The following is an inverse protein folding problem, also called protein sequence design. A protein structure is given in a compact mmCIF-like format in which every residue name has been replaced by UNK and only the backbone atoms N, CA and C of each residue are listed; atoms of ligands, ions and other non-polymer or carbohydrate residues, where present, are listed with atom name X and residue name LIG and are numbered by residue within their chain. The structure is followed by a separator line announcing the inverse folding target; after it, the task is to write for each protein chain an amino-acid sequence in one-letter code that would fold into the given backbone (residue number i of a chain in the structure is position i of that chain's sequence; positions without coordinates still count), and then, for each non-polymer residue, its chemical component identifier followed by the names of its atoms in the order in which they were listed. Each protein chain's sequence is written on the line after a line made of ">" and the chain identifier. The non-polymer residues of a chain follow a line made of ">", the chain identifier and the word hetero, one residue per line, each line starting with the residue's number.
data_IF_543991381248
#
_entry.id   IF_543991381248
#
_cell.length_a   1.000
_cell.length_b   1.000
_cell.length_c   1.000
_cell.angle_alpha   90.00
_cell.angle_beta   90.00
_cell.angle_gamma   90.00
#
_symmetry.space_group_name_H-M   'P 1'
#
loop_
_entity.id
_entity.type
_entity.pdbx_description
1 polymer ?
#
# COMPACT_ATOMS: atom_id res chain seq x y z
N UNK A 1 33.51 -13.47 -1.18
CA UNK A 1 33.39 -12.18 -2.00
C UNK A 1 33.27 -11.63 -2.78
N UNK A 2 32.47 -13.03 -3.82
CA UNK A 2 31.74 -12.88 -5.25
C UNK A 2 30.61 -12.34 -4.95
N UNK A 3 30.00 -13.22 -3.90
CA UNK A 3 28.54 -13.41 -4.27
C UNK A 3 27.69 -12.51 -3.12
N UNK A 4 28.01 -11.19 -2.65
CA UNK A 4 27.35 -10.80 -1.83
C UNK A 4 26.85 -9.55 -2.71
N UNK A 5 26.90 -9.79 -4.06
CA UNK A 5 26.59 -8.72 -5.04
C UNK A 5 24.95 -8.80 -5.97
N UNK A 6 24.65 -9.43 -5.17
CA UNK A 6 23.76 -10.54 -6.44
C UNK A 6 22.45 -10.55 -5.30
N UNK A 7 22.22 -10.16 -4.24
CA UNK A 7 20.89 -10.29 -3.35
C UNK A 7 21.29 -9.10 -2.68
N UNK A 8 21.42 -7.77 -3.42
CA UNK A 8 21.06 -6.38 -3.61
C UNK A 8 19.55 -6.12 -2.46
N UNK A 9 19.08 -6.27 -1.76
CA UNK A 9 17.74 -5.83 -0.81
C UNK A 9 17.82 -4.09 -1.20
N UNK A 10 16.70 -4.20 -2.34
CA UNK A 10 16.39 -2.84 -2.48
C UNK A 10 15.89 -2.00 -1.59
N UNK A 11 16.91 -1.61 -0.42
CA UNK A 11 16.34 -1.20 1.30
C UNK A 11 17.36 0.48 1.10
N UNK A 12 16.88 1.60 0.51
CA UNK A 12 16.98 2.99 0.84
C UNK A 12 17.33 3.79 -0.61
N UNK A 13 15.95 3.52 -1.51
CA UNK A 13 15.63 4.35 -2.89
C UNK A 13 16.08 6.16 -2.65
N UNK A 14 17.24 6.26 -2.14
CA UNK A 14 17.49 7.61 -2.56
C UNK A 14 19.47 7.68 -2.85
N UNK A 15 19.19 8.19 -4.15
CA UNK A 15 20.56 8.25 -4.60
C UNK A 15 21.73 9.21 -3.50
N UNK A 16 21.27 10.12 -2.60
CA UNK A 16 22.48 9.99 -1.45
C UNK A 16 22.44 8.82 -0.33
N UNK A 17 21.35 7.91 -0.26
CA UNK A 17 21.81 7.01 0.56
C UNK A 17 22.74 5.85 -0.28
N UNK A 18 22.94 5.44 -1.58
CA UNK A 18 23.69 4.79 -1.72
C UNK A 18 25.14 5.15 -2.16
N UNK A 19 25.09 6.76 -2.06
CA UNK A 19 26.55 7.61 -2.04
C UNK A 19 26.79 6.73 -0.58
N UNK A 20 26.19 7.40 0.80
CA UNK A 20 26.44 7.39 2.19
C UNK A 20 26.90 5.95 2.03
N UNK A 21 26.31 4.89 1.53
CA UNK A 21 26.81 3.36 2.18
C UNK A 21 27.88 3.26 0.93
N UNK A 22 27.90 3.52 0.16
CA UNK A 22 29.20 3.48 -0.75
C UNK A 22 30.41 4.16 -0.51
N UNK A 23 30.31 5.11 0.30
CA UNK A 23 31.07 5.88 1.30
C UNK A 23 31.79 5.25 2.79
N UNK A 24 31.12 3.86 3.37
CA UNK A 24 31.24 3.35 4.23
C UNK A 24 31.18 2.25 3.72
N UNK A 25 32.99 1.47 3.76
CA UNK A 25 33.05 0.25 3.86
C UNK A 25 32.66 -0.87 4.09
N UNK A 26 32.37 -2.00 3.70
CA UNK A 26 31.93 -3.27 4.16
C UNK A 26 32.39 -3.41 5.47
N UNK A 27 33.49 -3.20 5.89
CA UNK A 27 34.29 -3.11 6.91
C UNK A 27 33.79 -2.44 8.17
N UNK A 28 33.07 -1.67 7.99
CA UNK A 28 32.24 -0.38 9.06
C UNK A 28 30.81 -1.25 9.29
N UNK A 29 30.27 -2.28 8.34
CA UNK A 29 29.33 -3.26 8.84
C UNK A 29 29.51 -4.08 9.69
N UNK A 30 29.11 -4.03 10.84
CA UNK A 30 29.05 -5.10 12.20
C UNK A 30 28.17 -6.18 11.65
N UNK A 31 28.61 -7.77 11.89
CA UNK A 31 27.54 -8.76 11.53
C UNK A 31 26.11 -9.27 12.31
N UNK A 32 25.67 -8.20 12.51
CA UNK A 32 24.08 -7.71 13.04
C UNK A 32 23.63 -6.75 12.08
N UNK A 33 24.30 -6.16 11.15
CA UNK A 33 23.86 -5.20 10.45
C UNK A 33 23.68 -4.10 11.15
N UNK A 34 24.30 -3.56 11.84
CA UNK A 34 24.87 -2.64 12.61
C UNK A 34 25.66 -1.75 12.03
N UNK A 35 25.94 -0.08 11.57
CA UNK A 35 26.68 0.20 11.28
C UNK A 35 27.40 0.88 12.45
N UNK A 36 28.68 0.91 12.54
CA UNK A 36 29.70 1.42 13.63
C UNK A 36 30.65 2.36 13.24
N UNK A 37 30.29 3.97 13.47
CA UNK A 37 30.94 5.02 12.89
C UNK A 37 32.31 5.34 13.06
N UNK A 38 32.55 4.24 14.48
CA UNK A 38 33.85 4.35 15.24
C UNK A 38 34.84 3.54 14.22
N UNK A 39 34.47 2.81 13.55
CA UNK A 39 35.32 1.77 12.66
C UNK A 39 36.33 2.70 11.93
N UNK A 40 37.16 2.32 12.01
CA UNK A 40 38.56 2.98 11.49
C UNK A 40 38.77 3.31 9.51
N UNK A 41 37.93 2.34 9.25
CA UNK A 41 37.34 2.35 7.76
C UNK A 41 36.72 3.95 7.32
N UNK A 42 35.91 4.19 8.49
CA UNK A 42 34.97 5.76 8.24
C UNK A 42 35.36 7.32 8.47
N UNK A 43 35.66 7.33 7.69
CA UNK A 43 36.37 9.02 7.33
C UNK A 43 36.24 9.74 8.88
N UNK A 44 37.22 10.65 9.02
CA UNK A 44 37.05 11.66 9.99
C UNK A 44 35.94 12.91 9.76
N UNK A 45 35.74 12.97 8.52
CA UNK A 45 34.98 13.81 8.19
C UNK A 45 33.35 13.46 8.15
N UNK A 46 33.16 11.85 7.91
CA UNK A 46 31.79 11.33 8.11
C UNK A 46 31.18 11.53 9.39
N UNK A 47 32.27 11.16 10.49
CA UNK A 47 32.15 11.49 11.92
C UNK A 47 31.90 12.63 12.50
N UNK A 48 31.76 13.79 11.89
CA UNK A 48 31.66 14.76 12.05
C UNK A 48 30.32 15.55 11.68
N UNK A 49 29.52 14.53 10.66
CA UNK A 49 28.58 15.28 9.78
C UNK A 49 27.32 14.95 10.52
N UNK A 50 26.79 15.78 11.01
CA UNK A 50 25.25 15.58 12.37
C UNK A 50 24.32 14.27 10.71
N UNK A 51 24.26 15.20 9.89
CA UNK A 51 23.48 14.32 8.95
C UNK A 51 23.83 12.62 8.66
N UNK A 52 24.93 12.38 8.28
CA UNK A 52 25.28 10.70 8.78
C UNK A 52 25.00 10.31 9.81
N UNK A 53 25.26 11.01 11.41
CA UNK A 53 25.23 10.61 12.59
C UNK A 53 23.85 9.51 12.59
N UNK A 54 22.63 11.25 12.33
CA UNK A 54 21.03 11.03 12.62
C UNK A 54 21.17 10.22 11.65
N UNK A 55 21.60 9.53 10.28
CA UNK A 55 21.39 8.53 9.35
C UNK A 55 21.74 7.16 9.86
N UNK A 56 22.85 7.24 10.18
CA UNK A 56 23.09 6.02 10.72
C UNK A 56 22.51 5.52 12.24
N UNK A 57 21.87 6.43 13.08
CA UNK A 57 21.52 6.39 13.93
C UNK A 57 19.94 6.16 13.99
N UNK A 58 19.42 6.36 12.74
CA UNK A 58 18.01 6.09 12.49
C UNK A 58 18.50 4.36 11.41
N UNK A 59 19.15 4.24 11.21
CA UNK A 59 19.64 2.58 10.81
C UNK A 59 19.96 1.63 11.58
N UNK A 60 20.78 2.09 12.87
CA UNK A 60 21.22 1.07 13.57
C UNK A 60 19.34 1.05 14.63
N UNK A 61 18.78 2.21 14.50
CA UNK A 61 17.52 1.64 15.16
C UNK A 61 16.73 1.07 14.14
N UNK A 62 16.61 1.08 13.46
CA UNK A 62 15.71 -0.13 12.43
C UNK A 62 16.78 -1.59 12.45
N UNK A 63 17.87 -1.39 12.40
CA UNK A 63 18.74 -2.51 12.67
C UNK A 63 19.01 -3.35 13.83
N UNK A 64 18.46 -2.38 15.41
CA UNK A 64 18.62 -3.15 16.63
C UNK A 64 17.10 -4.25 16.48
N UNK A 65 17.23 -5.16 17.08
CA UNK A 65 16.12 -5.86 17.64
C UNK A 65 15.16 -5.17 18.29
N UNK A 66 14.29 -4.14 17.39
CA UNK A 66 12.89 -4.49 17.97
C UNK A 66 11.95 -5.83 17.82
N UNK A 67 11.47 -5.93 18.89
CA UNK A 67 10.76 -7.25 19.01
C UNK A 67 9.58 -7.40 18.23
N UNK A 68 10.51 -8.50 17.51
CA UNK A 68 9.85 -9.17 16.34
C UNK A 68 9.73 -10.13 16.20
N UNK A 69 9.89 -11.09 17.07
CA UNK A 69 9.82 -12.89 17.14
C UNK A 69 8.63 -13.30 16.38
N UNK A 70 7.30 -12.07 16.12
CA UNK A 70 5.72 -12.21 15.68
C UNK A 70 5.47 -11.45 14.90
N UNK A 71 6.54 -10.33 14.48
CA UNK A 71 5.63 -9.38 13.31
C UNK A 71 5.91 -10.10 11.83
N UNK A 72 4.68 -10.61 11.84
CA UNK A 72 4.35 -10.83 10.01
C UNK A 72 3.23 -9.59 9.68
N UNK A 73 3.94 -8.65 9.31
CA UNK A 73 3.84 -7.40 8.47
C UNK A 73 2.05 -7.88 7.56
N UNK A 74 1.88 -8.76 7.24
CA UNK A 74 0.53 -9.06 6.58
C UNK A 74 -0.25 -9.62 7.92
N UNK A 75 -0.31 -9.69 8.78
CA UNK A 75 -1.18 -10.36 10.17
C UNK A 75 -1.21 -8.87 10.80
N UNK A 76 -2.39 -8.35 10.88
CA UNK A 76 -2.82 -7.42 11.89
C UNK A 76 -2.77 -7.53 13.33
N UNK A 77 -3.17 -9.08 13.49
CA UNK A 77 -3.15 -10.05 14.49
C UNK A 77 -2.31 -10.24 14.78
N UNK A 78 -1.54 -10.48 15.68
CA UNK A 78 0.06 -11.49 15.89
C UNK A 78 -0.21 -12.65 16.16
N UNK A 79 -1.73 -12.76 16.88
CA UNK A 79 -1.98 -13.91 17.78
C UNK A 79 -2.48 -15.12 16.59
N UNK A 80 -2.56 -14.51 15.04
CA UNK A 80 -2.82 -15.33 14.34
C UNK A 80 -2.16 -16.37 13.39
N UNK A 81 -0.53 -15.82 13.90
CA UNK A 81 0.61 -15.81 12.85
C UNK A 81 1.38 -17.56 13.36
N UNK A 82 2.05 -18.22 12.50
CA UNK A 82 2.13 -19.28 12.89
C UNK A 82 3.64 -19.57 13.69
N UNK A 83 3.99 -18.40 14.13
CA UNK A 83 4.66 -18.21 15.09
C UNK A 83 3.87 -18.38 16.80
N UNK A 84 3.04 -17.59 16.74
CA UNK A 84 2.40 -17.54 18.28
C UNK A 84 1.44 -18.97 18.37
N UNK A 85 1.05 -19.46 17.01
CA UNK A 85 0.55 -20.93 17.39
C UNK A 85 1.90 -21.86 17.87
N UNK A 86 2.81 -22.08 17.27
CA UNK A 86 4.02 -22.64 17.45
C UNK A 86 4.33 -22.70 19.17
N UNK A 87 4.10 -21.13 19.36
CA UNK A 87 4.77 -20.65 20.94
C UNK A 87 3.29 -21.11 22.18
N UNK A 88 2.23 -20.82 21.25
CA UNK A 88 0.92 -21.79 22.00
C UNK A 88 1.11 -23.24 22.40
N UNK A 89 1.27 -24.27 21.31
CA UNK A 89 1.92 -25.47 21.28
C UNK A 89 2.69 -26.08 22.39
N UNK A 90 4.38 -24.79 22.01
CA UNK A 90 4.94 -24.90 22.83
C UNK A 90 5.08 -25.29 24.58
N UNK A 91 4.04 -24.59 25.14
CA UNK A 91 3.49 -24.50 26.78
C UNK A 91 2.36 -25.43 26.81
N UNK A 92 1.76 -25.96 25.50
CA UNK A 92 0.65 -27.14 25.88
C UNK A 92 1.12 -28.06 25.60
N UNK A 93 2.14 -28.51 25.06
CA UNK A 93 2.77 -29.88 24.77
C UNK A 93 4.27 -30.18 25.54
N UNK A 94 4.11 -30.85 25.93
CA UNK A 94 5.64 -31.68 26.94
C UNK A 94 6.74 -31.92 25.43
N UNK A 95 6.30 -32.37 24.99
CA UNK A 95 7.44 -32.56 23.56
C UNK A 95 7.89 -31.49 22.60
N UNK A 96 7.32 -30.30 23.01
CA UNK A 96 7.89 -28.86 22.44
C UNK A 96 8.53 -27.69 23.70
N UNK A 97 8.55 -28.12 24.94
CA UNK A 97 9.14 -27.41 26.01
C UNK A 97 10.55 -26.67 26.12
N UNK A 98 11.12 -28.00 25.28
CA UNK A 98 12.56 -26.94 24.93
C UNK A 98 12.61 -26.43 24.02
N UNK A 99 11.79 -26.47 22.97
CA UNK A 99 11.64 -24.96 22.00
C UNK A 99 10.88 -23.65 22.77
N UNK A 100 10.09 -23.48 23.73
CA UNK A 100 9.88 -22.64 24.22
C UNK A 100 10.67 -21.84 25.41
N UNK A 101 11.75 -22.71 25.52
CA UNK A 101 13.11 -22.18 26.77
C UNK A 101 14.05 -21.64 25.78
N UNK A 102 14.35 -22.20 24.91
CA UNK A 102 15.30 -22.03 23.58
C UNK A 102 14.90 -20.68 22.84
N UNK A 103 13.55 -21.04 22.68
CA UNK A 103 12.81 -19.99 22.17
C UNK A 103 12.95 -18.24 22.72
N UNK A 104 12.17 -18.47 24.40
CA UNK A 104 12.87 -17.45 25.52
C UNK A 104 14.09 -16.63 25.15
N UNK A 105 15.69 -17.76 25.39
CA UNK A 105 16.49 -17.23 25.29
C UNK A 105 16.80 -16.71 24.18
N UNK A 106 16.46 -16.65 23.20
CA UNK A 106 16.52 -15.90 21.47
C UNK A 106 15.46 -14.84 21.44
N UNK A 107 14.56 -14.52 22.64
CA UNK A 107 14.03 -13.38 22.66
C UNK A 107 15.04 -12.51 23.73
N UNK A 108 15.54 -13.04 24.32
CA UNK A 108 16.70 -12.48 25.34
C UNK A 108 18.20 -11.85 24.59
N UNK A 109 18.19 -12.75 23.79
CA UNK A 109 19.43 -12.45 23.53
C UNK A 109 19.37 -12.02 22.23
N UNK A 110 19.06 -12.41 21.47
CA UNK A 110 18.36 -12.61 19.86
C UNK A 110 19.80 -13.07 18.99
N UNK A 111 20.35 -12.30 18.13
CA UNK A 111 21.66 -12.92 17.31
C UNK A 111 22.47 -13.39 18.11
N UNK A 112 22.90 -12.78 19.24
CA UNK A 112 23.91 -13.10 20.56
C UNK A 112 24.07 -14.65 21.44
N UNK A 113 22.83 -15.13 20.91
CA UNK A 113 22.98 -16.50 21.28
C UNK A 113 23.70 -17.69 20.89
N UNK A 114 24.10 -18.73 21.62
CA UNK A 114 25.15 -19.47 20.84
C UNK A 114 24.79 -20.11 19.45
N UNK A 115 26.02 -20.17 18.84
CA UNK A 115 25.66 -21.29 17.50
C UNK A 115 25.06 -22.67 17.61
N UNK A 116 25.48 -23.10 18.91
CA UNK A 116 24.92 -24.72 19.36
C UNK A 116 23.35 -24.56 19.83
N UNK A 117 22.99 -23.24 20.69
CA UNK A 117 21.66 -23.15 20.81
C UNK A 117 21.18 -22.73 19.70
N UNK A 118 20.79 -22.19 18.97
CA UNK A 118 20.56 -21.72 17.58
C UNK A 118 20.39 -22.83 16.14
N UNK A 119 21.58 -23.99 16.36
CA UNK A 119 21.08 -24.99 15.59
C UNK A 119 19.89 -25.93 16.75
N UNK A 120 20.38 -25.97 17.51
CA UNK A 120 19.14 -26.70 18.70
C UNK A 120 17.64 -26.54 18.06
N UNK A 121 17.87 -24.88 17.97
CA UNK A 121 16.75 -24.15 18.54
C UNK A 121 15.47 -24.76 16.74
N UNK A 122 16.23 -24.17 15.28
CA UNK A 122 16.06 -25.03 14.55
C UNK A 122 16.00 -25.84 14.05
N UNK A 123 16.65 -26.97 14.60
CA UNK A 123 16.07 -28.57 15.05
C UNK A 123 14.68 -28.73 15.81
N UNK A 124 14.56 -28.23 16.41
CA UNK A 124 13.13 -28.00 17.47
C UNK A 124 12.11 -27.58 16.58
N UNK A 125 12.47 -26.15 15.90
CA UNK A 125 11.29 -25.80 15.34
C UNK A 125 10.65 -25.77 14.36
N UNK A 126 11.15 -26.77 13.36
CA UNK A 126 10.45 -27.33 12.68
C UNK A 126 9.78 -28.71 12.28
N UNK A 127 9.69 -29.34 13.79
CA UNK A 127 8.45 -30.10 14.08
C UNK A 127 7.60 -29.66 14.84
N UNK A 128 7.62 -28.69 15.70
CA UNK A 128 6.62 -27.77 15.98
C UNK A 128 6.05 -26.66 14.97
N UNK A 129 6.90 -26.45 14.43
CA UNK A 129 6.06 -25.76 13.04
C UNK A 129 4.78 -26.71 11.99
N UNK A 130 5.52 -27.96 11.93
CA UNK A 130 4.70 -29.15 11.07
C UNK A 130 3.78 -29.26 12.37
N UNK A 131 3.72 -29.43 13.54
CA UNK A 131 2.52 -30.07 14.11
C UNK A 131 1.26 -28.95 14.29
N UNK A 132 1.58 -27.55 14.25
CA UNK A 132 0.83 -26.56 14.42
C UNK A 132 -0.26 -26.98 12.95
N UNK A 133 0.67 -26.63 11.78
CA UNK A 133 0.42 -26.97 10.39
C UNK A 133 -0.56 -28.19 10.36
N UNK A 134 -0.32 -29.23 10.91
CA UNK A 134 -1.17 -30.65 10.87
C UNK A 134 -2.28 -30.23 11.87
N UNK A 135 -2.39 -29.37 12.89
CA UNK A 135 -3.46 -29.19 13.68
C UNK A 135 -4.72 -27.77 13.00
N UNK A 136 -4.09 -27.47 12.28
CA UNK A 136 -4.67 -25.95 12.14
C UNK A 136 -6.13 -26.69 10.66
N UNK A 137 -6.88 -26.22 11.48
CA UNK A 137 -8.50 -25.88 10.64
C UNK A 137 -8.59 -25.09 9.35
N UNK A 138 -7.52 -24.34 9.44
CA UNK A 138 -7.64 -22.86 8.55
C UNK A 138 -5.95 -22.18 8.64
N UNK A 139 -5.30 -22.37 7.18
CA UNK A 139 -3.99 -21.91 6.53
C UNK A 139 -4.24 -20.71 5.80
N UNK A 140 -3.31 -19.48 5.79
CA UNK A 140 -3.49 -18.36 5.04
C UNK A 140 -1.78 -18.07 4.64
N UNK A 141 -2.18 -18.46 3.81
CA UNK A 141 -0.97 -18.40 2.85
C UNK A 141 -0.93 -17.40 1.30
N UNK A 142 -0.02 -16.54 1.08
CA UNK A 142 0.46 -16.45 -0.32
C UNK A 142 0.37 -17.30 -1.50
N UNK A 143 0.31 -16.89 -2.70
CA UNK A 143 0.66 -17.98 -3.53
C UNK A 143 1.89 -18.35 -3.88
N UNK A 144 2.71 -17.13 -3.77
CA UNK A 144 4.19 -17.43 -3.62
C UNK A 144 4.88 -18.21 -2.21
N UNK A 145 4.33 -17.57 -1.19
CA UNK A 145 4.64 -18.79 -0.47
C UNK A 145 4.38 -20.33 -0.70
N UNK A 146 2.74 -20.19 -1.17
CA UNK A 146 2.77 -21.63 -1.05
C UNK A 146 3.52 -22.82 -2.30
N UNK A 147 4.20 -21.98 -2.95
CA UNK A 147 5.21 -22.72 -3.87
C UNK A 147 6.71 -22.96 -3.21
N UNK A 148 6.45 -22.69 -2.11
CA UNK A 148 8.14 -22.88 -1.17
C UNK A 148 7.73 -24.16 -0.07
N UNK A 149 8.99 -24.95 -0.51
CA UNK A 149 8.66 -26.44 0.08
C UNK A 149 8.50 -26.97 1.14
N UNK A 150 9.42 -25.50 1.90
CA UNK A 150 9.68 -25.65 3.49
C UNK A 150 8.08 -25.22 4.13
N UNK A 151 7.40 -24.30 3.62
CA UNK A 151 6.04 -24.07 3.49
C UNK A 151 4.70 -24.87 3.78
N UNK A 152 4.84 -26.18 2.58
CA UNK A 152 4.38 -27.39 2.39
C UNK A 152 4.15 -27.99 3.45
N UNK A 153 5.87 -28.40 3.82
CA UNK A 153 5.97 -29.35 4.72
C UNK A 153 5.02 -29.58 6.40
N UNK A 154 4.38 -30.44 6.47
CA UNK A 154 3.85 -30.76 7.46
C UNK A 154 1.89 -30.15 7.52
N UNK A 155 1.90 -29.74 6.07
CA UNK A 155 0.40 -29.57 5.91
C UNK A 155 -0.51 -30.30 5.45
N UNK A 156 0.02 -30.94 4.41
CA UNK A 156 -0.79 -32.10 3.26
C UNK A 156 -0.94 -31.85 2.17
N UNK A 157 -1.10 -33.01 1.25
CA UNK A 157 -2.17 -32.10 -0.31
C UNK A 157 -3.16 -31.77 0.08
N UNK A 158 -4.04 -32.73 0.62
CA UNK A 158 -5.39 -32.69 0.27
C UNK A 158 -6.07 -31.61 1.49
N UNK A 159 -6.71 -30.79 0.82
CA UNK A 159 -8.07 -29.88 1.83
C UNK A 159 -8.85 -30.16 1.23
N UNK A 160 -10.19 -30.03 1.75
CA UNK A 160 -11.53 -30.06 1.49
C UNK A 160 -12.43 -28.65 0.87
N UNK A 161 -11.29 -27.25 0.84
CA UNK A 161 -11.49 -26.52 0.24
C UNK A 161 -10.47 -25.28 -0.13
N UNK A 162 -10.37 -24.62 -0.99
CA UNK A 162 -9.18 -23.87 -1.21
C UNK A 162 -9.86 -22.11 -1.43
N UNK A 163 -9.98 -21.19 -0.84
CA UNK A 163 -10.64 -19.98 -0.87
C UNK A 163 -9.30 -18.95 -1.16
N UNK A 164 -9.56 -18.19 -2.50
CA UNK A 164 -8.57 -17.52 -2.82
C UNK A 164 -8.98 -15.81 -2.78
N UNK A 165 -8.74 -15.20 -1.66
CA UNK A 165 -9.01 -13.90 -2.26
C UNK A 165 -8.36 -12.41 -2.95
N UNK A 166 -8.61 -11.84 -3.28
CA UNK A 166 -7.99 -10.84 -4.37
C UNK A 166 -7.96 -11.61 -5.60
N UNK A 167 -8.69 -12.38 -5.83
CA UNK A 167 -8.46 -13.36 -7.63
C UNK A 167 -8.80 -12.18 -8.30
N UNK A 168 -9.13 -11.38 -8.84
CA UNK A 168 -8.99 -10.26 -9.92
C UNK A 168 -7.65 -9.77 -9.72
N UNK A 169 -6.51 -9.87 -9.13
CA UNK A 169 -5.37 -9.90 -9.35
C UNK A 169 -4.04 -10.81 -9.63
N UNK A 170 -4.44 -12.29 -9.40
CA UNK A 170 -4.06 -13.05 -10.04
C UNK A 170 -4.46 -14.19 -11.35
N UNK A 171 -2.97 -14.06 -11.67
CA UNK A 171 -3.04 -14.41 -13.62
C UNK A 171 -2.96 -15.97 -13.57
N UNK A 172 -3.29 -16.90 -14.19
CA UNK A 172 -3.02 -18.11 -14.38
C UNK A 172 -2.39 -18.84 -14.39
N UNK A 173 -1.01 -18.39 -14.82
CA UNK A 173 0.45 -18.75 -13.74
C UNK A 173 0.22 -19.15 -12.39
N UNK A 174 -0.22 -18.13 -11.90
CA UNK A 174 -0.35 -17.90 -10.44
C UNK A 174 -1.10 -18.87 -9.53
N UNK A 175 -2.15 -19.04 -10.58
CA UNK A 175 -3.23 -19.86 -10.30
C UNK A 175 -2.96 -21.05 -10.42
N UNK A 176 -2.01 -21.51 -11.87
CA UNK A 176 -1.69 -22.88 -11.80
C UNK A 176 -0.58 -23.49 -10.95
N UNK A 177 0.12 -22.24 -10.32
CA UNK A 177 0.68 -23.07 -8.59
C UNK A 177 -0.39 -23.38 -7.89
N UNK A 178 -1.20 -22.73 -7.73
CA UNK A 178 -2.33 -23.56 -6.57
C UNK A 178 -2.76 -25.07 -6.85
N UNK A 179 -3.43 -24.79 -8.02
CA UNK A 179 -4.11 -25.99 -8.03
C UNK A 179 -2.98 -27.17 -8.79
N UNK A 180 -1.43 -27.09 -8.81
CA UNK A 180 -0.69 -28.11 -8.93
C UNK A 180 0.00 -28.49 -7.80
N UNK A 181 0.08 -27.84 -6.57
CA UNK A 181 0.36 -27.77 -5.11
C UNK A 181 -0.90 -28.57 -4.44
N UNK A 182 -2.36 -28.45 -4.64
CA UNK A 182 -2.91 -28.48 -3.31
C UNK A 182 -4.05 -29.31 -4.22
N UNK A 183 -4.62 -31.05 -3.89
CA UNK A 183 -5.68 -31.28 -3.78
C UNK A 183 -6.74 -30.96 -3.38
N UNK A 184 -7.28 -30.60 -4.15
CA UNK A 184 -8.90 -29.95 -3.82
C UNK A 184 -9.84 -29.99 -4.77
N UNK A 185 -11.56 -31.07 -4.27
CA UNK A 185 -12.52 -30.37 -5.55
C UNK A 185 -12.93 -29.18 -5.15
N UNK A 186 -12.65 -28.27 -4.62
CA UNK A 186 -13.31 -27.06 -4.81
C UNK A 186 -12.69 -25.91 -4.42
N UNK A 187 -12.69 -24.91 -5.10
CA UNK A 187 -12.07 -23.78 -5.20
C UNK A 187 -12.86 -22.58 -5.17
N UNK A 188 -12.92 -21.84 -4.32
CA UNK A 188 -13.64 -20.64 -4.14
C UNK A 188 -12.97 -19.08 -4.56
N UNK A 189 -13.20 -18.26 -5.57
CA UNK A 189 -12.31 -17.02 -5.77
C UNK A 189 -13.41 -16.09 -5.64
N UNK A 190 -12.40 -15.20 -5.09
CA UNK A 190 -13.57 -13.97 -4.45
C UNK A 190 -12.53 -12.25 -5.08
N UNK A 191 -13.03 -11.91 -5.34
CA UNK A 191 -12.25 -10.38 -6.25
C UNK A 191 -13.47 -9.42 -6.73
N UNK A 192 -12.26 -8.48 -7.30
CA UNK A 192 -13.46 -7.58 -8.56
C UNK A 192 -12.39 -7.54 -9.29
N UNK A 193 -13.06 -7.84 -10.88
CA UNK A 193 -11.93 -7.81 -11.79
C UNK A 193 -12.22 -6.50 -12.59
N UNK A 194 -12.90 -5.53 -12.15
CA UNK A 194 -13.07 -4.08 -12.54
C UNK A 194 -11.81 -2.95 -11.75
N UNK A 195 -11.40 -3.64 -10.37
CA UNK A 195 -10.29 -2.96 -9.69
C UNK A 195 -8.96 -3.68 -9.90
N UNK A 196 -7.66 -3.37 -9.87
CA UNK A 196 -6.32 -3.82 -10.43
C UNK A 196 -6.29 -4.54 -10.38
N UNK A 197 -6.17 -5.19 -11.56
CA UNK A 197 -5.72 -6.51 -12.34
C UNK A 197 -4.26 -7.01 -12.03
N UNK A 198 -3.95 -8.29 -12.71
CA UNK A 198 -1.89 -8.48 -12.72
C UNK A 198 -1.31 -8.06 -13.14
N UNK A 199 -0.08 -7.80 -12.47
CA UNK A 199 0.75 -7.35 -13.18
C UNK A 199 1.57 -7.96 -14.02
N UNK A 200 1.04 -8.26 -15.41
CA UNK A 200 2.32 -8.57 -16.49
C UNK A 200 3.57 -7.99 -17.00
N UNK A 201 4.75 -8.99 -16.54
CA UNK A 201 5.59 -7.85 -16.79
C UNK A 201 5.82 -7.53 -18.36
N UNK A 202 6.26 -5.85 -18.38
CA UNK A 202 6.50 -5.41 -19.35
C UNK A 202 6.82 -6.00 -20.64
N UNK A 203 5.97 -6.73 -21.40
CA UNK A 203 6.42 -7.39 -23.07
C UNK A 203 5.77 -6.26 -24.11
N UNK A 204 6.26 -5.34 -24.66
CA UNK A 204 6.24 -4.66 -25.70
C UNK A 204 5.61 -5.44 -26.50
N UNK A 205 3.92 -5.57 -26.87
CA UNK A 205 2.96 -5.87 -27.76
C UNK A 205 2.28 -7.06 -28.01
N UNK A 206 1.18 -7.00 -28.85
CA UNK A 206 0.09 -7.80 -28.25
C UNK A 206 0.41 -9.30 -29.08
N UNK A 207 1.56 -9.65 -28.85
CA UNK A 207 2.22 -11.09 -29.28
C UNK A 207 1.83 -12.51 -28.69
N UNK A 208 1.38 -13.36 -28.59
CA UNK A 208 1.14 -14.41 -28.07
C UNK A 208 0.13 -14.60 -27.38
N UNK A 209 0.42 -15.48 -26.06
CA UNK A 209 -0.66 -15.63 -24.67
C UNK A 209 -0.84 -14.33 -24.28
N UNK A 210 0.35 -13.32 -24.28
CA UNK A 210 -0.01 -12.24 -23.85
C UNK A 210 -1.38 -11.55 -23.29
N UNK A 211 -2.67 -11.83 -23.91
CA UNK A 211 -4.00 -11.83 -23.36
C UNK A 211 -4.06 -12.54 -22.30
N UNK A 212 -3.64 -13.65 -22.50
CA UNK A 212 -4.37 -14.39 -21.57
C UNK A 212 -3.34 -14.67 -19.90
N UNK A 213 -2.10 -14.21 -19.97
CA UNK A 213 -1.12 -13.79 -19.21
C UNK A 213 -1.39 -12.75 -18.02
N UNK A 214 -2.29 -11.50 -18.83
CA UNK A 214 -2.86 -10.40 -18.59
C UNK A 214 -3.98 -10.26 -17.58
N UNK A 215 -4.90 -11.55 -17.93
CA UNK A 215 -6.16 -11.89 -17.83
C UNK A 215 -6.35 -12.94 -16.39
N UNK A 216 -6.92 -12.21 -15.71
CA UNK A 216 -7.31 -12.86 -14.06
C UNK A 216 -7.77 -13.68 -13.96
N UNK A 217 -7.26 -15.01 -12.67
CA UNK A 217 -8.47 -15.73 -13.01
C UNK A 217 -10.20 -15.92 -12.82
N UNK A 218 -9.88 -14.83 -12.50
CA UNK A 218 -11.64 -14.49 -12.14
C UNK A 218 -12.61 -13.99 -13.64
N UNK A 219 -11.73 -13.42 -14.45
CA UNK A 219 -11.91 -13.08 -15.50
C UNK A 219 -12.00 -14.24 -16.57
N UNK A 220 -10.79 -15.24 -16.50
CA UNK A 220 -10.69 -16.24 -17.09
C UNK A 220 -11.98 -17.31 -16.90
N UNK A 221 -12.82 -17.41 -15.93
CA UNK A 221 -13.64 -18.22 -15.09
C UNK A 221 -14.52 -17.86 -15.57
N UNK A 222 -14.83 -16.43 -15.34
CA UNK A 222 -16.51 -15.47 -15.78
C UNK A 222 -16.73 -16.12 -17.44
N UNK A 223 -15.32 -15.44 -18.23
CA UNK A 223 -15.25 -15.94 -19.49
C UNK A 223 -15.64 -17.36 -20.04
N UNK A 224 -15.52 -18.06 -19.38
CA UNK A 224 -15.88 -19.23 -19.35
C UNK A 224 -17.06 -20.50 -18.52
N UNK A 225 -18.20 -19.27 -18.38
CA UNK A 225 -19.46 -19.86 -17.70
C UNK A 225 -19.08 -20.57 -16.71
N UNK A 226 -17.91 -20.42 -16.07
CA UNK A 226 -18.10 -20.69 -14.12
C UNK A 226 -19.32 -19.89 -13.28
N UNK A 227 -19.94 -20.86 -12.89
CA UNK A 227 -20.83 -20.08 -11.60
C UNK A 227 -20.26 -19.32 -10.78
N UNK A 228 -21.20 -17.79 -11.10
CA UNK A 228 -20.65 -16.80 -10.18
C UNK A 228 -21.60 -15.92 -9.62
N UNK A 229 -21.08 -15.36 -8.58
CA UNK A 229 -22.44 -14.26 -7.87
C UNK A 229 -21.75 -13.42 -7.68
N UNK A 230 -22.17 -11.70 -7.66
CA UNK A 230 -22.25 -10.46 -7.67
C UNK A 230 -22.79 -9.99 -6.35
N UNK A 231 -21.43 -9.16 -5.37
CA UNK A 231 -22.41 -8.51 -4.74
C UNK A 231 -22.30 -6.85 -4.49
N UNK A 232 -23.48 -6.74 -4.61
CA UNK A 232 -23.78 -5.02 -4.99
C UNK A 232 -24.03 -3.96 -3.96
N UNK A 233 -24.44 -4.52 -2.46
CA UNK A 233 -24.29 -4.03 -1.21
C UNK A 233 -22.83 -3.46 -0.87
N UNK A 234 -22.81 -2.43 -1.06
CA UNK A 234 -21.55 -1.61 -0.35
C UNK A 234 -21.86 -1.58 0.87
N UNK A 235 -20.60 -1.73 1.83
CA UNK A 235 -21.05 -1.46 3.16
C UNK A 235 -19.98 -0.74 4.04
N UNK A 236 -19.22 -0.18 2.88
CA UNK A 236 -17.73 0.52 4.02
C UNK A 236 -18.17 2.05 3.90
N UNK A 237 -18.76 2.56 3.14
CA UNK A 237 -18.98 3.87 3.33
C UNK A 237 -20.17 4.58 3.23
N UNK A 238 -19.99 5.90 3.65
CA UNK A 238 -21.18 6.97 3.58
C UNK A 238 -21.75 7.04 2.67
N UNK A 239 -23.58 7.12 2.80
CA UNK A 239 -24.41 7.08 1.83
C UNK A 239 -23.65 7.99 0.97
N UNK A 240 -23.89 7.72 -0.65
CA UNK A 240 -23.69 8.45 -1.38
C UNK A 240 -22.08 8.71 -1.99
N UNK A 241 -21.36 7.91 -1.09
CA UNK A 241 -19.84 7.88 -1.66
C UNK A 241 -19.56 7.11 -3.05
N UNK A 242 -20.66 6.41 -3.55
CA UNK A 242 -20.45 5.68 -4.34
C UNK A 242 -21.03 6.46 -5.73
N UNK A 243 -20.84 8.39 -5.35
CA UNK A 243 -21.70 8.41 -6.72
C UNK A 243 -21.13 8.40 -7.80
N UNK A 244 -19.85 8.46 -7.79
CA UNK A 244 -19.13 8.97 -8.68
C UNK A 244 -18.24 7.27 -9.57
N UNK A 245 -18.08 6.49 -8.21
CA UNK A 245 -17.50 5.22 -8.68
C UNK A 245 -18.37 4.24 -9.29
N UNK A 246 -19.42 4.17 -8.75
CA UNK A 246 -20.78 3.10 -9.24
C UNK A 246 -21.10 3.35 -10.51
N UNK A 247 -21.17 4.56 -11.19
CA UNK A 247 -21.61 4.74 -12.68
C UNK A 247 -20.15 4.81 -13.27
N UNK A 248 -19.21 4.93 -13.10
CA UNK A 248 -18.10 5.04 -13.98
C UNK A 248 -17.56 3.60 -13.99
N UNK A 249 -17.03 2.78 -12.65
CA UNK A 249 -16.63 1.46 -12.71
C UNK A 249 -18.06 0.14 -12.90
N UNK A 250 -19.03 0.42 -12.09
CA UNK A 250 -19.87 -0.49 -12.08
C UNK A 250 -21.28 -0.36 -12.49
N UNK A 251 -21.11 0.37 -13.55
CA UNK A 251 -22.69 0.45 -14.20
C UNK A 251 -24.24 1.03 -13.24
N UNK A 252 -23.81 1.44 -12.31
CA UNK A 252 -24.72 1.77 -11.46
C UNK A 252 -25.18 0.72 -10.43
N UNK A 253 -24.95 -0.63 -10.60
CA UNK A 253 -24.84 -1.48 -9.75
C UNK A 253 -24.41 -1.80 -8.45
N UNK A 254 -23.59 -1.00 -7.63
CA UNK A 254 -23.27 -0.35 -6.16
C UNK A 254 -24.52 0.22 -5.54
N UNK A 255 -25.05 -0.17 -4.58
CA UNK A 255 -26.01 0.74 -3.80
C UNK A 255 -25.63 0.34 -2.28
N UNK A 256 -26.10 1.82 -1.52
CA UNK A 256 -25.69 1.69 -0.20
C UNK A 256 -26.46 0.91 0.78
N UNK A 257 -25.48 -0.39 1.74
CA UNK A 257 -26.42 -1.06 2.53
C UNK A 257 -27.19 -0.32 3.47
N UNK A 258 -28.27 -0.73 3.88
CA UNK A 258 -28.95 -0.17 5.05
C UNK A 258 -27.57 -0.13 6.43
N UNK A 259 -27.08 -0.54 6.19
CA UNK A 259 -25.95 -0.60 7.41
C UNK A 259 -25.27 1.00 7.42
N UNK A 260 -25.13 1.54 6.46
CA UNK A 260 -24.61 2.83 6.12
C UNK A 260 -24.99 3.83 6.84
N UNK A 261 -26.45 3.43 6.92
CA UNK A 261 -27.19 4.89 7.42
C UNK A 261 -27.21 4.83 8.98
N UNK A 262 -27.04 3.75 9.75
CA UNK A 262 -26.92 3.67 10.98
C UNK A 262 -26.15 4.89 11.75
N UNK A 263 -27.05 5.53 12.83
CA UNK A 263 -26.21 6.07 13.86
C UNK A 263 -25.01 5.43 13.94
N UNK A 264 -24.32 6.62 13.84
CA UNK A 264 -22.70 6.54 14.29
C UNK A 264 -21.91 5.74 13.39
N UNK A 265 -22.37 5.44 12.38
CA UNK A 265 -21.62 4.34 11.07
C UNK A 265 -19.94 5.20 10.28
N UNK A 266 -20.90 6.64 10.14
CA UNK A 266 -19.84 7.64 9.47
C UNK A 266 -19.89 9.12 10.58
N UNK A 267 -19.43 9.11 11.42
CA UNK A 267 -19.63 9.88 12.06
C UNK A 267 -18.64 11.42 11.81
N UNK A 268 -17.62 11.15 10.65
CA UNK A 268 -16.75 12.36 10.15
C UNK A 268 -17.27 12.56 8.91
N UNK A 269 -18.20 12.24 8.38
CA UNK A 269 -18.35 12.88 7.59
C UNK A 269 -19.34 13.99 7.19
N UNK A 270 -20.36 14.31 8.14
CA UNK A 270 -20.62 15.71 8.57
C UNK A 270 -19.94 17.01 8.35
N UNK A 271 -18.68 16.56 10.07
CA UNK A 271 -17.64 17.47 9.85
C UNK A 271 -16.85 17.69 8.83
N UNK A 272 -16.59 16.28 8.27
CA UNK A 272 -15.40 16.85 6.55
C UNK A 272 -16.26 17.74 5.73
N UNK A 273 -17.49 17.56 5.14
CA UNK A 273 -18.31 17.71 4.43
C UNK A 273 -18.45 19.34 4.69
N UNK A 274 -18.74 19.47 6.42
CA UNK A 274 -18.70 21.09 6.24
C UNK A 274 -17.26 21.99 6.24
N UNK A 275 -16.27 21.43 6.14
CA UNK A 275 -15.04 21.66 6.19
C UNK A 275 -14.21 22.21 4.35
N UNK A 276 -15.00 21.24 3.98
CA UNK A 276 -14.96 21.63 2.66
C UNK A 276 -16.20 22.36 1.62
N UNK A 277 -16.74 22.32 1.95
CA UNK A 277 -17.89 23.27 1.96
C UNK A 277 -17.69 24.51 2.25
N UNK A 278 -17.00 24.74 3.46
CA UNK A 278 -16.54 25.84 3.55
C UNK A 278 -15.10 26.90 2.48
N UNK A 279 -14.36 25.22 2.55
CA UNK A 279 -13.08 25.54 1.49
C UNK A 279 -13.83 26.11 0.06
N UNK A 280 -14.49 25.36 -0.21
CA UNK A 280 -14.92 25.17 -1.85
C UNK A 280 -16.86 25.83 -1.76
N UNK A 281 -17.12 26.75 -1.45
CA UNK A 281 -18.74 26.92 -0.97
C UNK A 281 -19.55 26.99 -3.07
N UNK A 282 -18.51 27.13 -3.57
CA UNK A 282 -19.10 26.44 -5.24
C UNK A 282 -19.48 25.22 -5.16
N UNK A 283 -19.19 24.13 -4.22
CA UNK A 283 -19.37 22.92 -3.84
C UNK A 283 -20.93 22.84 -3.33
N UNK A 284 -21.89 23.00 -3.89
CA UNK A 284 -23.25 22.57 -3.27
C UNK A 284 -23.57 21.27 -2.77
N UNK A 285 -22.94 20.79 -3.11
CA UNK A 285 -23.48 18.43 -3.09
C UNK A 285 -23.60 18.72 -1.61
N UNK A 286 -24.40 17.74 -1.47
CA UNK A 286 -24.34 17.18 -0.01
C UNK A 286 -24.00 15.25 -0.04
N UNK A 287 -23.31 15.27 -1.12
CA UNK A 287 -22.41 14.13 -1.26
C UNK A 287 -21.11 13.96 -0.76
N UNK A 288 -20.51 12.52 0.23
CA UNK A 288 -19.40 12.34 0.77
C UNK A 288 -17.63 12.19 0.25
N UNK A 289 -17.99 13.57 -1.34
CA UNK A 289 -17.15 12.60 -2.42
C UNK A 289 -16.50 14.52 -2.87
N UNK A 290 -15.47 14.96 -3.14
CA UNK A 290 -15.04 15.92 -3.73
C UNK A 290 -13.96 15.63 -4.96
N UNK A 291 -14.00 16.07 -6.12
CA UNK A 291 -12.65 16.52 -6.66
C UNK A 291 -12.28 17.86 -6.84
N UNK A 292 -10.58 17.67 -7.08
CA UNK A 292 -10.09 19.01 -6.98
C UNK A 292 -10.03 18.67 -8.73
N UNK A 293 -10.55 20.04 -9.64
CA UNK A 293 -10.34 19.80 -11.21
C UNK A 293 -8.91 21.20 -11.29
N UNK A 294 -7.86 20.84 -11.03
CA UNK A 294 -6.38 21.29 -10.96
C UNK A 294 -6.34 21.48 -12.55
N UNK A 295 -6.04 23.23 -12.69
CA UNK A 295 -5.63 23.87 -14.48
C UNK A 295 -4.17 24.38 -13.84
N UNK A 296 -3.03 23.83 -13.60
CA UNK A 296 -1.67 24.10 -13.12
C UNK A 296 -0.91 23.88 -13.88
N UNK A 297 0.27 23.74 -13.63
CA UNK A 297 1.79 22.83 -14.48
C UNK A 297 1.30 21.59 -14.89
N UNK A 298 2.14 21.10 -15.85
CA UNK A 298 2.77 19.99 -16.30
C UNK A 298 2.87 19.00 -15.66
N UNK A 299 2.70 18.11 -15.55
CA UNK A 299 4.06 16.88 -14.58
C UNK A 299 5.24 17.06 -15.09
N UNK A 300 6.31 16.54 -13.86
CA UNK A 300 7.52 16.14 -13.99
C UNK A 300 8.13 15.13 -13.77
N UNK A 301 8.82 14.36 -14.86
CA UNK A 301 10.13 13.82 -14.56
C UNK A 301 10.69 13.66 -13.13
N UNK A 302 10.72 12.76 -12.61
CA UNK A 302 12.04 12.23 -11.70
C UNK A 302 13.01 11.56 -12.47
N UNK A 303 14.37 12.67 -12.92
CA UNK A 303 15.13 11.85 -13.88
C UNK A 303 15.82 10.52 -13.37
N UNK A 304 16.29 10.15 -12.15
CA UNK A 304 16.60 9.74 -11.40
C UNK A 304 16.05 8.23 -11.09
N UNK A 305 14.58 8.47 -11.23
CA UNK A 305 13.67 7.24 -10.86
C UNK A 305 12.74 6.95 -12.18
N UNK A 306 12.65 8.04 -13.02
CA UNK A 306 12.05 7.53 -14.53
C UNK A 306 10.86 7.66 -14.09
N UNK A 307 10.09 8.10 -12.87
CA UNK A 307 8.80 8.13 -12.30
C UNK A 307 8.45 9.56 -12.23
N UNK A 308 6.75 10.42 -12.34
CA UNK A 308 6.65 10.78 -12.24
C UNK A 308 5.92 12.14 -11.10
N UNK A 309 6.30 13.13 -11.27
CA UNK A 309 5.17 13.94 -9.82
C UNK A 309 4.65 15.20 -10.55
N UNK A 310 3.58 16.11 -9.89
CA UNK A 310 3.19 17.05 -9.86
C UNK A 310 2.98 18.17 -8.81
N UNK A 311 4.19 19.18 -9.11
CA UNK A 311 3.88 20.38 -7.69
C UNK A 311 2.86 20.59 -7.30
N UNK A 312 2.22 21.11 -8.39
CA UNK A 312 0.78 21.93 -8.08
C UNK A 312 -0.02 20.76 -7.55
N UNK A 313 -0.30 20.01 -7.50
CA UNK A 313 -0.99 18.98 -7.18
C UNK A 313 -0.79 18.24 -5.91
N UNK A 314 0.72 18.45 -5.77
CA UNK A 314 1.31 18.11 -4.43
C UNK A 314 0.74 19.18 -3.31
N UNK A 315 1.02 20.73 -3.49
CA UNK A 315 0.71 21.61 -2.87
C UNK A 315 -0.67 21.74 -2.59
N UNK A 316 -1.69 21.55 -3.51
CA UNK A 316 -2.86 21.75 -2.98
C UNK A 316 -3.59 20.56 -1.96
N UNK A 317 -2.61 19.20 -1.93
CA UNK A 317 -3.43 18.00 -1.55
C UNK A 317 -2.75 18.42 -0.04
N UNK A 318 -1.42 18.80 -0.33
CA UNK A 318 -0.55 19.34 1.24
C UNK A 318 -1.63 20.79 2.36
N UNK A 319 -1.95 21.59 1.27
CA UNK A 319 -2.70 22.71 2.30
C UNK A 319 -4.08 22.16 2.81
N UNK A 320 -4.63 21.41 1.84
CA UNK A 320 -5.82 20.65 2.36
C UNK A 320 -5.31 20.02 3.41
N UNK A 321 -4.50 18.85 3.68
CA UNK A 321 -4.11 18.21 4.48
C UNK A 321 -3.89 19.52 5.93
N UNK A 322 -2.54 19.88 5.85
CA UNK A 322 -1.93 21.36 7.06
C UNK A 322 -3.39 21.80 7.27
N UNK A 323 -4.26 22.63 6.50
CA UNK A 323 -5.34 23.04 7.40
C UNK A 323 -7.12 22.34 8.37
N UNK A 324 -6.59 21.12 7.84
CA UNK A 324 -7.42 20.05 8.07
C UNK A 324 -7.69 19.62 9.45
N UNK A 325 -5.88 19.12 9.21
CA UNK A 325 -5.03 18.54 10.85
C UNK A 325 -5.08 19.83 11.69
N UNK A 326 -4.61 21.10 11.22
CA UNK A 326 -4.71 22.06 12.11
C UNK A 326 -5.85 22.39 12.94
N UNK A 327 -6.72 22.95 11.97
CA UNK A 327 -8.49 22.50 12.73
C UNK A 327 -8.61 21.92 13.31
N UNK A 328 -8.01 20.73 13.40
CA UNK A 328 -8.84 19.90 14.25
C UNK A 328 -9.99 18.72 13.57
N UNK A 329 -10.28 19.08 12.32
CA UNK A 329 -11.15 18.39 11.22
C UNK A 329 -10.79 16.93 11.45
N UNK A 330 -9.59 16.78 10.72
CA UNK A 330 -9.48 15.32 10.92
C UNK A 330 -7.77 15.40 11.33
N UNK A 331 -7.78 13.67 11.87
CA UNK A 331 -5.94 13.62 11.82
C UNK A 331 -5.03 13.22 10.99
N UNK A 332 -4.06 13.18 10.78
CA UNK A 332 -3.12 12.84 10.12
C UNK A 332 -3.36 10.86 9.57
N UNK A 333 -3.49 10.26 10.38
CA UNK A 333 -3.84 8.86 10.13
C UNK A 333 -4.87 8.69 9.49
N UNK A 334 -5.82 9.50 9.41
CA UNK A 334 -6.98 9.54 9.12
C UNK A 334 -7.55 9.70 7.25
N UNK A 335 -6.12 10.25 6.91
CA UNK A 335 -5.95 11.33 5.67
C UNK A 335 -4.46 10.12 4.70
N UNK A 336 -4.85 9.08 4.30
CA UNK A 336 -3.65 8.98 4.15
C UNK A 336 -3.93 9.69 2.25
N UNK A 337 -2.55 9.42 1.69
CA UNK A 337 -2.41 10.14 0.55
C UNK A 337 -2.28 8.90 -0.21
N UNK A 338 -3.19 8.68 -1.49
CA UNK A 338 -2.83 7.48 -2.42
C UNK A 338 -2.09 8.45 -3.88
N UNK A 339 -1.27 7.79 -4.33
CA UNK A 339 -0.77 8.05 -5.50
C UNK A 339 -0.44 6.88 -6.30
N UNK A 340 -0.80 7.50 -7.95
CA UNK A 340 -0.16 6.04 -8.92
C UNK A 340 1.45 6.18 -8.94
N UNK A 341 2.29 7.15 -8.21
CA UNK A 341 3.72 7.64 -8.42
C UNK A 341 4.19 7.25 -7.45
N UNK A 342 5.84 6.86 -7.07
CA UNK A 342 6.76 6.46 -6.56
C UNK A 342 7.42 7.84 -6.38
N UNK A 343 7.34 8.41 -7.32
CA UNK A 343 8.16 10.45 -7.01
C UNK A 343 7.26 11.29 -6.25
N UNK A 344 6.11 10.95 -6.51
CA UNK A 344 5.40 11.94 -5.96
C UNK A 344 5.26 11.46 -4.72
N UNK A 345 5.23 10.38 -3.98
CA UNK A 345 5.68 10.00 -2.92
C UNK A 345 6.30 10.55 -2.02
N UNK A 346 7.50 10.63 -2.80
CA UNK A 346 9.11 11.73 -2.45
C UNK A 346 8.52 12.81 -1.84
N UNK A 347 8.14 13.44 -2.64
CA UNK A 347 7.42 15.09 -2.13
C UNK A 347 6.55 15.10 -1.22
N UNK A 348 5.55 13.90 -1.17
CA UNK A 348 4.75 13.90 0.14
C UNK A 348 5.51 13.60 1.29
N UNK A 349 6.21 12.77 1.44
CA UNK A 349 7.25 12.28 2.60
C UNK A 349 7.97 13.37 2.95
N UNK A 350 8.62 14.16 2.30
CA UNK A 350 9.61 15.38 2.45
C UNK A 350 8.73 16.62 2.95
N UNK A 351 7.44 17.29 2.63
CA UNK A 351 6.60 18.15 2.72
C UNK A 351 5.85 17.68 4.07
N UNK A 352 5.75 16.19 4.23
CA UNK A 352 5.15 16.21 5.29
C UNK A 352 6.23 15.94 7.19
N UNK A 353 7.42 15.68 7.12
CA UNK A 353 8.37 15.78 7.41
C UNK A 353 8.42 17.10 8.25
N UNK A 354 8.52 18.30 6.94
CA UNK A 354 8.83 19.38 7.50
C UNK A 354 7.85 19.96 8.37
N UNK A 355 5.97 19.58 7.59
CA UNK A 355 5.12 19.90 8.97
C UNK A 355 5.67 19.29 10.00
N UNK A 356 5.85 18.16 10.34
CA UNK A 356 6.19 17.22 11.53
C UNK A 356 7.25 18.35 12.10
N UNK A 357 8.48 18.75 11.79
CA UNK A 357 9.35 19.65 12.53
C UNK A 357 8.64 20.96 13.11
N UNK A 358 8.13 21.50 11.81
CA UNK A 358 7.10 22.86 12.15
C UNK A 358 6.20 23.33 13.01
N UNK A 359 5.24 21.87 12.75
CA UNK A 359 3.92 21.67 14.05
C UNK A 359 3.77 20.32 14.98
N UNK A 360 5.29 20.61 15.82
CA UNK A 360 5.05 18.79 16.77
C UNK A 360 3.67 18.61 17.47
N UNK A 361 3.34 17.37 17.34
CA UNK A 361 2.42 16.65 18.54
C UNK A 361 0.88 16.66 17.31
N UNK A 362 0.81 17.76 16.24
CA UNK A 362 -0.21 17.28 15.44
C UNK A 362 -0.04 16.11 14.27
N UNK A 363 1.10 15.38 14.56
CA UNK A 363 0.74 13.54 13.93
C UNK A 363 0.98 13.59 11.99
N UNK A 364 1.84 14.69 11.59
CA UNK A 364 2.18 14.80 10.11
C UNK A 364 3.44 13.73 10.44
N UNK A 365 4.24 13.19 10.95
CA UNK A 365 4.84 12.30 11.15
C UNK A 365 3.98 10.63 10.99
N UNK A 366 3.02 10.77 11.39
CA UNK A 366 2.08 9.39 10.87
C UNK A 366 1.14 9.15 9.69
N UNK A 367 1.18 10.36 9.18
CA UNK A 367 0.63 10.51 7.62
C UNK A 367 0.84 9.06 6.62
N UNK A 368 0.69 8.21 6.64
CA UNK A 368 0.36 7.66 5.44
C UNK A 368 0.57 7.49 3.88
N UNK A 369 1.81 7.62 3.31
CA UNK A 369 2.06 8.09 1.96
C UNK A 369 1.38 6.14 1.22
N UNK A 370 0.51 6.37 0.60
CA UNK A 370 0.69 4.62 -0.41
C UNK A 370 0.42 4.99 -1.80
N UNK A 371 1.52 3.87 -2.37
CA UNK A 371 1.28 3.39 -4.16
C UNK A 371 -0.80 2.72 -4.09
N UNK A 372 -1.18 3.14 -5.36
CA UNK A 372 -2.35 2.54 -5.48
C UNK A 372 -2.56 1.03 -5.64
N UNK A 373 -1.22 0.36 -5.68
CA UNK A 373 -0.91 -1.26 -5.91
C UNK A 373 -0.75 -1.72 -4.37
N UNK A 374 -0.35 -0.71 -3.40
CA UNK A 374 -0.03 -1.26 -1.74
C UNK A 374 -1.30 -0.90 -1.39
N UNK A 375 -2.35 -0.05 -1.82
CA UNK A 375 -3.68 -0.12 -1.10
C UNK A 375 -5.05 -0.62 -0.58
N UNK A 376 -4.49 -1.70 -2.27
CA UNK A 376 -5.63 -2.43 -2.14
C UNK A 376 -6.06 -3.14 -0.96
N UNK A 377 -7.36 -3.86 -0.83
CA UNK A 377 -8.27 -4.46 0.05
C UNK A 377 -8.33 -3.27 1.78
N UNK A 378 -7.53 -2.05 1.81
CA UNK A 378 -8.34 -1.48 3.20
C UNK A 378 -9.10 -0.64 3.27
N UNK A 379 -9.73 0.06 3.98
CA UNK A 379 -10.67 1.15 4.25
C UNK A 379 -9.94 2.08 5.03
N UNK A 380 -10.30 3.53 4.96
CA UNK A 380 -10.00 4.95 5.63
C UNK A 380 -11.03 5.79 5.26
N UNK A 381 -10.71 6.45 6.65
CA UNK A 381 -11.86 7.87 6.46
C UNK A 381 -12.01 8.63 5.28
N UNK A 382 -10.96 9.32 4.71
CA UNK A 382 -10.64 10.38 4.10
C UNK A 382 -9.23 9.92 3.13
N UNK A 383 -9.20 9.46 1.98
CA UNK A 383 -8.14 8.87 1.28
C UNK A 383 -7.67 10.35 0.12
N UNK A 384 -6.78 10.67 0.15
CA UNK A 384 -6.78 11.94 -0.92
C UNK A 384 -5.64 11.18 -1.87
N UNK A 385 -6.23 11.16 -3.02
CA UNK A 385 -6.54 10.20 -4.58
C UNK A 385 -5.39 11.38 -4.96
N UNK A 386 -4.63 10.78 -5.74
CA UNK A 386 -3.67 11.59 -6.81
C UNK A 386 -2.69 10.99 -7.65
N UNK A 387 -3.23 11.27 -8.99
CA UNK A 387 -3.22 10.36 -10.16
C UNK A 387 -2.35 11.27 -10.78
N UNK A 388 -1.35 12.28 -10.56
CA UNK A 388 -0.31 12.78 -11.34
C UNK A 388 -0.12 13.39 -12.73
N UNK A 389 -0.58 12.42 -13.66
CA UNK A 389 -0.36 12.72 -14.86
C UNK A 389 -1.18 13.32 -15.18
N UNK A 390 -0.58 14.43 -16.27
CA UNK A 390 -1.60 15.73 -16.64
C UNK A 390 -1.25 15.65 -18.12
N UNK A 391 -0.78 15.26 -18.98
CA UNK A 391 -0.37 15.14 -20.24
C UNK A 391 -0.75 14.09 -21.23
N UNK A 392 -0.01 12.96 -20.54
CA UNK A 392 -0.31 11.50 -20.84
C UNK A 392 -0.96 10.29 -20.00
N UNK A 393 -1.71 9.73 -20.45
CA UNK A 393 -2.21 8.80 -19.19
C UNK A 393 -1.59 8.14 -18.15
N UNK A 394 -0.21 7.65 -18.90
CA UNK A 394 0.21 6.23 -18.33
C UNK A 394 -0.12 5.08 -17.24
N UNK A 395 -0.27 5.84 -15.78
CA UNK A 395 -0.51 4.40 -14.98
C UNK A 395 -2.27 5.71 -14.25
N UNK A 396 -2.68 6.53 -14.93
CA UNK A 396 -3.93 6.87 -14.68
C UNK A 396 -5.00 6.57 -16.09
N UNK A 397 -3.98 5.67 -16.81
CA UNK A 397 -4.90 5.47 -18.00
C UNK A 397 -5.62 3.79 -17.59
N UNK A 398 -5.22 3.19 -16.50
CA UNK A 398 -5.82 2.34 -15.55
C UNK A 398 -6.78 2.41 -15.41
N UNK A 399 -7.83 1.75 -15.42
CA UNK A 399 -8.94 1.96 -14.80
C UNK A 399 -9.12 1.28 -13.44
N UNK A 400 -8.62 -0.02 -13.29
CA UNK A 400 -8.64 -0.88 -12.43
C UNK A 400 -7.83 0.60 -11.07
N UNK A 401 -6.75 1.32 -11.11
CA UNK A 401 -6.11 1.56 -10.36
C UNK A 401 -7.02 2.83 -10.25
N UNK A 402 -7.39 3.38 -11.13
CA UNK A 402 -8.70 4.42 -10.40
C UNK A 402 -10.02 4.19 -10.24
N UNK A 403 -10.57 3.02 -9.96
CA UNK A 403 -11.28 2.33 -9.31
C UNK A 403 -10.98 2.17 -7.91
N UNK A 404 -9.74 1.46 -7.50
CA UNK A 404 -8.85 1.36 -6.76
C UNK A 404 -8.56 2.82 -5.83
N UNK A 405 -8.48 4.03 -6.19
CA UNK A 405 -7.66 5.20 -5.82
C UNK A 405 -9.39 5.95 -5.31
N UNK A 406 -10.56 5.71 -5.95
CA UNK A 406 -12.01 6.17 -5.47
C UNK A 406 -12.66 5.90 -4.53
N UNK A 407 -12.67 3.99 -4.54
CA UNK A 407 -13.36 3.29 -3.34
C UNK A 407 -12.56 3.02 -2.23
N UNK A 408 -11.28 3.97 -1.66
CA UNK A 408 -10.81 3.27 -0.48
C UNK A 408 -12.05 4.09 0.87
N UNK A 409 -12.63 5.42 0.43
CA UNK A 409 -12.92 6.20 1.80
C UNK A 409 -13.85 5.35 2.24
N UNK A 410 -14.06 5.47 3.86
CA UNK A 410 -15.15 5.35 4.60
C UNK A 410 -16.18 6.70 4.87
N UNK A 411 -15.62 7.63 5.21
CA UNK A 411 -16.41 9.00 5.51
C UNK A 411 -16.54 9.98 4.35
N UNK A 412 -15.40 10.12 3.29
CA UNK A 412 -15.42 11.33 2.56
C UNK A 412 -14.13 10.87 1.25
N UNK A 413 -14.79 11.43 0.50
CA UNK A 413 -13.15 10.83 -0.78
C UNK A 413 -12.91 12.06 -1.55
N UNK A 414 -11.81 12.31 -1.43
CA UNK A 414 -10.68 13.48 -1.88
C UNK A 414 -10.07 12.84 -3.33
N UNK A 415 -10.47 13.47 -4.33
CA UNK A 415 -9.63 13.25 -5.55
C UNK A 415 -9.28 14.96 -6.10
N UNK A 416 -7.65 15.18 -5.67
CA UNK A 416 -7.20 15.97 -6.80
C UNK A 416 -6.09 15.64 -8.67
N UNK A 417 -6.89 16.26 -9.39
CA UNK A 417 -6.22 15.74 -10.63
C UNK A 417 -6.23 16.95 -11.46
N UNK A 418 -5.14 16.85 -12.09
CA UNK A 418 -4.78 17.72 -13.17
C UNK A 418 -5.37 17.18 -15.00
N UNK A 419 -6.49 17.19 -15.87
CA UNK A 419 -7.03 16.59 -16.65
C UNK A 419 -6.86 17.54 -17.85
N UNK A 420 -6.73 18.78 -17.97
CA UNK A 420 -7.12 19.46 -19.05
C UNK A 420 -6.42 19.41 -20.11
N UNK A 421 -5.01 19.10 -20.30
CA UNK A 421 -3.96 18.59 -21.57
C UNK A 421 -4.04 17.09 -21.32
N UNK A 422 -4.66 15.80 -20.61
CA UNK A 422 -4.41 15.21 -20.55
C UNK A 422 -5.07 14.59 -21.64
N UNK A 423 -4.38 13.72 -22.14
CA UNK A 423 -4.83 12.34 -23.18
C UNK A 423 -4.16 10.97 -23.35
N UNK A 424 -5.34 10.22 -23.97
CA UNK A 424 -4.35 8.51 -23.67
C UNK A 424 -3.65 8.64 -24.42
N UNK A 425 -2.52 7.07 -24.58
CA UNK A 425 -1.18 7.00 -24.61
C UNK A 425 -1.40 6.82 -26.30
N UNK A 426 -2.49 6.72 -26.19
CA UNK A 426 -2.60 6.56 -28.22
C UNK A 426 -3.33 7.64 -29.12
N UNK A 427 -3.73 8.79 -27.70
CA UNK A 427 -4.55 9.80 -28.30
C UNK A 427 -5.87 9.92 -28.85
N UNK A 428 -6.22 8.71 -29.12
CA UNK A 428 -7.76 8.25 -29.36
C UNK A 428 -8.71 7.94 -28.06
N UNK A 429 -9.60 8.47 -27.50
CA UNK A 429 -10.86 8.33 -26.88
C UNK A 429 -10.54 9.28 -25.64
N UNK A 430 -11.51 9.17 -24.75
CA UNK A 430 -11.66 10.31 -23.62
C UNK A 430 -10.61 9.56 -22.39
N UNK A 431 -9.64 10.06 -22.10
CA UNK A 431 -9.14 9.06 -20.71
C UNK A 431 -9.79 9.19 -19.44
N UNK A 432 -9.74 8.17 -18.50
CA UNK A 432 -10.56 7.85 -17.47
C UNK A 432 -10.48 8.89 -16.57
N UNK A 433 -9.93 9.27 -16.35
CA UNK A 433 -9.75 10.41 -14.81
C UNK A 433 -10.45 11.85 -15.86
N UNK A 434 -10.55 12.05 -16.97
CA UNK A 434 -11.10 13.23 -17.53
C UNK A 434 -12.51 13.33 -17.80
N UNK A 435 -13.06 11.84 -17.62
CA UNK A 435 -14.56 11.47 -17.64
C UNK A 435 -14.97 11.09 -16.09
N UNK A 436 -14.20 10.74 -15.71
CA UNK A 436 -14.59 11.04 -13.83
C UNK A 436 -15.13 12.51 -13.65
N UNK A 437 -13.80 13.57 -14.11
CA UNK A 437 -13.60 14.40 -13.27
C UNK A 437 -15.07 15.24 -14.55
N UNK A 438 -15.80 15.19 -15.60
CA UNK A 438 -16.56 15.42 -15.92
C UNK A 438 -17.98 14.93 -15.35
N UNK A 439 -18.08 13.51 -14.62
CA UNK A 439 -19.12 13.29 -14.24
C UNK A 439 -19.06 14.03 -12.74
N UNK A 440 -18.07 14.13 -12.37
CA UNK A 440 -18.18 14.90 -10.81
C UNK A 440 -18.23 16.60 -11.19
N UNK A 441 -18.01 17.20 -12.03
CA UNK A 441 -18.96 18.60 -12.58
C UNK A 441 -20.21 18.50 -12.23
N UNK A 442 -21.20 17.49 -13.30
CA UNK A 442 -22.38 17.64 -13.44
C UNK A 442 -23.10 17.11 -12.10
N UNK A 443 -22.44 16.55 -11.11
CA UNK A 443 -23.25 15.97 -9.83
C UNK A 443 -22.57 17.30 -8.77
N UNK A 444 -21.95 18.39 -9.19
CA UNK A 444 -21.31 19.62 -8.57
C UNK A 444 -20.83 19.12 -7.35
N UNK A 445 -20.12 18.43 -7.48
CA UNK A 445 -18.75 17.55 -6.62
C UNK A 445 -17.35 18.14 -6.72
N UNK A 446 -17.33 18.66 -7.79
CA UNK A 446 -15.88 19.36 -8.62
C UNK A 446 -15.64 20.78 -8.41
N UNK A 447 -14.32 21.39 -7.55
CA UNK A 447 -14.18 22.42 -7.47
C UNK A 447 -13.21 22.83 -8.39
N UNK A 448 -13.00 23.82 -9.36
CA UNK A 448 -11.69 23.85 -10.50
C UNK A 448 -10.65 25.01 -9.10
N UNK A 449 -9.38 24.70 -9.06
CA UNK A 449 -8.13 25.50 -8.69
C UNK A 449 -7.26 26.14 -9.88
N UNK A 450 -7.17 27.40 -9.76
CA UNK A 450 -6.17 27.82 -10.75
C UNK A 450 -5.81 28.87 -10.96
N UNK A 451 -4.79 29.09 -11.18
CA UNK A 451 -4.07 31.18 -11.08
C UNK A 451 -5.15 32.20 -11.19
N UNK A 452 -6.41 31.70 -11.62
CA UNK A 452 -7.22 32.93 -11.71
C UNK A 452 -7.95 32.64 -11.11
N UNK A 453 -8.53 31.78 -9.92
CA UNK A 453 -9.49 30.88 -8.74
C UNK A 453 -9.51 31.81 -7.45
N UNK A 454 -10.26 31.61 -6.97
CA UNK A 454 -10.01 32.73 -5.72
C UNK A 454 -9.01 31.47 -4.42
N UNK A 455 -8.71 30.08 -5.32
CA UNK A 455 -8.38 29.42 -4.41
C UNK A 455 -6.69 29.26 -4.99
N UNK A 456 -5.70 30.00 -5.83
CA UNK A 456 -4.53 30.31 -6.56
C UNK A 456 -4.09 29.63 -5.07
N UNK A 457 -4.12 30.28 -3.75
CA UNK A 457 -3.40 30.20 -2.70
C UNK A 457 -2.74 28.88 -2.89
N UNK A 458 -3.95 27.39 -2.54
CA UNK A 458 -3.27 26.25 -2.75
C UNK A 458 -2.40 25.86 -3.61
N UNK A 459 -1.96 26.57 -4.73
CA UNK A 459 -1.27 25.75 -5.65
C UNK A 459 -0.32 25.66 -5.47
N UNK A 460 0.72 26.74 -4.22
CA UNK A 460 1.61 26.71 -3.88
C UNK A 460 2.14 26.30 -2.23
N UNK A 461 3.27 25.60 -1.62
CA UNK A 461 3.28 25.00 -0.63
C UNK A 461 4.78 25.38 -0.56
N UNK A 462 5.16 25.84 0.69
CA UNK A 462 6.52 26.51 1.09
C UNK A 462 7.66 25.21 1.03
N UNK A 463 6.87 24.10 1.14
CA UNK A 463 7.32 22.71 1.38
C UNK A 463 7.45 21.68 -0.18
N UNK A 464 6.85 21.89 -1.28
CA UNK A 464 6.79 21.57 -2.71
C UNK A 464 7.19 22.40 -3.57
N UNK A 465 8.23 22.36 -4.01
CA UNK A 465 9.24 23.28 -4.95
C UNK A 465 8.63 22.21 -6.59
#
# INVERSE_FOLDING_TARGET
>A
MHDARSQGVDLIGDGRGARFLSCLTDDALLKNNVINLDHSSVTAEMRKLKTAIEMVESFNRQAQPSYNGVHDKRFQEAELSAAKQVIKLARSEPNFREFAQLYQVFCEEGYAMDEEEMTALKKIMEPALNSVKASATVVGLTINALSVASNQRGLGTHFDAVCLDEGGRVDLAAFGMIVANIETNTIYTSGDTTQFGPTAPNVTGPRGCMKDLSMSIMEYLHKNHWPSTELWLQRRGAPGIGAISSPMFYRNKMVDAPCTSLPGAHQRTATILRFFKNLFPECDSNLPVRFIDLRGRIDLRDELTGSWYSPDEAAVIINIAEKGIIAGVFTASDVPVITHYSAQQKVFRHAFAKLSDEFPGHGFDKLMDHTTDTFQGRGVTMPIGSPVRTTKTGFSGDRGRNCVLMTRAQDFSLTVANVNNLVTNTGRGTPPMKAILYTAHTKRVAAIVNRASPHEALMSHRYVH
#
